data_IF_118792973139
#
_entry.id   IF_118792973139
#
_cell.length_a   1.000
_cell.length_b   1.000
_cell.length_c   1.000
_cell.angle_alpha   90.00
_cell.angle_beta   90.00
_cell.angle_gamma   90.00
#
_symmetry.space_group_name_H-M   'P 1'
#
loop_
_entity.id
_entity.type
_entity.pdbx_description
1 polymer ?
#
# COMPACT_ATOMS: atom_id res chain seq x y z
N UNK A 1 -2.36 -11.20 -2.80
CA UNK A 1 -1.58 -12.23 -2.17
C UNK A 1 -1.26 -11.80 -1.15
N UNK A 2 -1.60 -12.44 0.48
CA UNK A 2 -0.87 -12.08 1.70
C UNK A 2 0.37 -11.62 2.22
N UNK A 3 0.75 -10.66 2.44
CA UNK A 3 1.60 -9.99 3.22
C UNK A 3 2.05 -10.34 4.34
N UNK A 4 1.35 -9.80 5.43
CA UNK A 4 1.51 -10.18 6.82
C UNK A 4 0.88 -10.82 7.19
N UNK A 5 1.46 -12.12 7.36
CA UNK A 5 0.78 -13.47 7.69
C UNK A 5 0.10 -13.37 9.05
N UNK A 6 0.98 -12.49 9.97
CA UNK A 6 0.53 -12.52 11.59
C UNK A 6 -1.03 -11.55 11.43
N UNK A 7 -1.20 -10.81 10.97
CA UNK A 7 -2.17 -9.89 10.95
C UNK A 7 -3.21 -10.22 9.91
N UNK A 8 -3.10 -10.96 9.19
CA UNK A 8 -3.73 -11.39 7.89
C UNK A 8 -4.40 -10.14 6.89
N UNK A 9 -3.20 -9.55 6.77
CA UNK A 9 -2.63 -8.32 5.70
C UNK A 9 -2.51 -8.56 4.49
N UNK A 10 -3.73 -8.69 3.11
CA UNK A 10 -2.88 -8.50 2.19
C UNK A 10 -2.55 -6.88 1.30
N UNK A 11 -1.50 -7.69 0.16
CA UNK A 11 -1.89 -6.47 -0.62
C UNK A 11 -2.43 -5.32 -1.23
N UNK A 12 -3.47 -5.86 -1.36
CA UNK A 12 -5.19 -5.36 -1.49
C UNK A 12 -5.04 -4.35 -0.49
N UNK A 13 -5.44 -4.52 0.97
CA UNK A 13 -5.61 -4.12 1.92
C UNK A 13 -4.51 -2.62 2.08
N UNK A 14 -2.78 -3.14 1.80
CA UNK A 14 -2.25 -1.86 1.67
C UNK A 14 -2.48 -0.89 0.05
N UNK A 15 -2.64 -1.36 -0.59
CA UNK A 15 -3.44 -0.30 -1.89
C UNK A 15 -4.74 0.63 -1.40
N UNK A 16 -5.83 -0.45 -1.09
CA UNK A 16 -6.67 0.08 -0.62
C UNK A 16 -6.52 1.29 0.79
N UNK A 17 -5.77 0.91 1.32
CA UNK A 17 -5.03 1.71 2.84
C UNK A 17 -4.45 3.53 1.93
N UNK A 18 -3.61 2.83 1.28
CA UNK A 18 -3.68 4.35 0.11
C UNK A 18 -3.98 5.11 -0.76
N UNK A 19 -5.69 4.74 -1.10
CA UNK A 19 -6.46 4.53 -1.69
C UNK A 19 -7.21 5.66 -0.79
N UNK A 20 -7.80 5.09 0.20
CA UNK A 20 -8.59 5.78 1.52
C UNK A 20 -7.35 7.22 1.74
N UNK A 21 -6.31 7.59 1.34
CA UNK A 21 -5.38 8.39 1.87
C UNK A 21 -4.56 8.48 2.26
N UNK A 22 -3.72 6.80 2.87
CA UNK A 22 -2.80 7.03 3.20
C UNK A 22 -1.82 7.42 2.22
N UNK A 23 -0.17 8.43 2.50
CA UNK A 23 0.62 9.10 2.05
C UNK A 23 2.11 8.72 2.77
N UNK A 24 1.75 7.48 3.66
CA UNK A 24 3.25 7.16 3.86
C UNK A 24 2.89 5.46 4.55
N UNK A 25 4.40 4.60 4.55
CA UNK A 25 4.36 3.45 5.53
C UNK A 25 4.06 3.02 6.73
N UNK A 26 4.28 4.72 7.28
CA UNK A 26 3.61 4.53 8.79
C UNK A 26 1.79 4.44 9.09
N UNK A 27 1.74 5.55 8.17
CA UNK A 27 0.04 5.68 7.67
C UNK A 27 -0.55 3.97 7.77
N UNK A 28 0.23 3.39 6.40
CA UNK A 28 -1.00 1.95 6.23
C UNK A 28 -0.30 1.39 7.33
N UNK A 29 0.52 0.84 7.72
CA UNK A 29 1.17 0.38 9.21
C UNK A 29 0.26 1.16 10.33
N UNK A 30 -0.22 2.15 10.96
CA UNK A 30 -1.17 2.42 11.60
C UNK A 30 -2.72 2.05 11.36
N UNK A 31 -3.00 1.84 10.17
CA UNK A 31 -4.60 1.37 9.38
C UNK A 31 -4.54 -0.16 9.26
N UNK A 32 -4.19 -0.71 9.03
CA UNK A 32 -3.71 -1.84 8.71
C UNK A 32 -3.18 -3.18 9.81
N UNK A 33 -2.33 -2.77 10.62
CA UNK A 33 -1.33 -3.36 11.59
C UNK A 33 -0.33 -4.01 11.10
N UNK A 34 -0.45 -3.86 9.84
CA UNK A 34 1.46 -4.82 9.16
C UNK A 34 2.26 -4.28 9.75
N UNK A 35 3.16 -5.45 10.00
CA UNK A 35 4.04 -5.46 10.26
C UNK A 35 4.31 -5.39 12.07
N UNK A 36 3.20 -5.34 12.78
CA UNK A 36 3.26 -4.92 14.50
C UNK A 36 3.52 -6.27 15.07
N UNK A 37 3.60 -7.57 14.71
CA UNK A 37 4.28 -8.50 15.54
C UNK A 37 5.41 -9.03 15.25
N UNK A 38 5.87 -9.81 14.21
CA UNK A 38 7.07 -10.21 13.89
C UNK A 38 7.94 -9.60 12.98
N UNK A 39 7.52 -8.42 12.56
CA UNK A 39 8.34 -7.74 11.10
C UNK A 39 9.00 -8.40 10.44
N UNK A 40 8.96 -9.23 9.91
CA UNK A 40 9.28 -10.42 8.57
C UNK A 40 8.58 -9.40 7.12
N UNK A 41 7.48 -8.94 7.50
CA UNK A 41 6.74 -9.16 6.35
C UNK A 41 7.27 -7.03 5.71
N UNK A 42 7.98 -6.45 7.20
CA UNK A 42 8.26 -4.96 6.66
C UNK A 42 8.85 -4.36 5.17
N UNK A 43 9.37 -4.76 4.79
CA UNK A 43 10.34 -5.16 3.58
C UNK A 43 9.74 -4.83 2.37
N UNK A 44 8.72 -6.11 2.66
CA UNK A 44 7.64 -5.83 0.96
C UNK A 44 6.95 -5.15 1.26
N UNK A 45 5.87 -4.80 2.58
CA UNK A 45 5.21 -4.36 2.57
C UNK A 45 5.42 -2.69 2.37
N UNK A 46 6.77 -2.09 2.87
CA UNK A 46 7.06 -0.70 2.19
C UNK A 46 7.17 -0.76 1.15
N UNK A 47 7.43 -1.57 -0.03
CA UNK A 47 7.73 -1.25 -1.22
C UNK A 47 6.35 -1.55 -2.13
N UNK A 48 5.68 -2.32 -1.67
CA UNK A 48 4.24 -1.93 -2.35
C UNK A 48 3.65 -0.94 -1.92
N UNK A 49 3.74 -0.26 -0.72
CA UNK A 49 3.27 1.09 -0.32
C UNK A 49 3.76 1.87 -1.06
N UNK A 50 5.02 2.23 -1.41
CA UNK A 50 5.67 2.84 -2.20
C UNK A 50 5.40 3.45 -3.57
N UNK A 51 5.47 1.78 -4.14
CA UNK A 51 4.58 1.90 -5.57
C UNK A 51 3.19 2.13 -5.60
N UNK A 52 2.18 1.62 -4.41
CA UNK A 52 0.76 2.20 -4.61
C UNK A 52 0.55 3.58 -4.67
N UNK A 53 1.42 4.25 -3.79
CA UNK A 53 1.59 6.13 -3.60
C UNK A 53 2.07 6.43 -4.91
N UNK A 54 3.25 6.40 -5.37
CA UNK A 54 3.61 6.10 -7.11
C UNK A 54 2.52 6.65 -7.62
N UNK A 55 2.03 4.94 -7.94
CA UNK A 55 0.73 4.94 -9.18
C UNK A 55 -0.31 5.98 -8.50
N UNK A 56 -0.78 6.42 -7.60
CA UNK A 56 -1.73 7.31 -7.41
C UNK A 56 -1.25 8.91 -7.93
N UNK A 57 -0.14 8.71 -8.32
CA UNK A 57 0.11 10.20 -8.32
C UNK A 57 0.57 10.26 -9.45
N UNK A 58 0.51 9.28 -10.50
CA UNK A 58 0.82 9.44 -12.47
C UNK A 58 -0.31 9.23 -12.75
N UNK A 59 -1.27 10.15 -12.88
CA UNK A 59 -2.65 9.92 -14.08
C UNK A 59 -2.48 9.18 -15.31
N UNK A 60 -3.46 7.80 -15.16
CA UNK A 60 -2.91 7.14 -16.28
C UNK A 60 -2.88 8.16 -18.23
N UNK A 61 -2.31 7.78 -18.62
CA UNK A 61 -1.51 8.24 -20.24
C UNK A 61 -3.15 8.56 -20.58
N UNK A 62 -4.69 7.70 -20.59
CA UNK A 62 -5.87 7.47 -21.33
C UNK A 62 -6.51 8.38 -20.90
N UNK A 63 -6.07 9.71 -20.48
CA UNK A 63 -6.22 10.85 -19.77
C UNK A 63 -5.90 11.87 -21.24
N UNK A 64 -4.38 11.70 -21.99
CA UNK A 64 -3.81 12.55 -22.97
C UNK A 64 -4.97 12.72 -24.03
N UNK A 65 -5.99 11.44 -24.20
CA UNK A 65 -6.59 11.43 -25.54
C UNK A 65 -7.95 11.78 -25.43
N UNK A 66 -8.34 12.45 -24.25
CA UNK A 66 -9.94 13.02 -24.20
C UNK A 66 -10.04 14.15 -24.86
N UNK A 67 -9.69 15.16 -26.24
CA UNK A 67 -9.52 16.32 -26.83
C UNK A 67 -11.04 15.67 -27.56
#
# INVERSE_FOLDING_TARGET
>A
MYVCICRGVTDNAIREAVEDGARSWREVRERTECATQCGRCACTAKAITRDAITQEMMPSEDLAYAV
#
